data_IF_526755258860
#
_entry.id   IF_526755258860
#
_cell.length_a   1.000
_cell.length_b   1.000
_cell.length_c   1.000
_cell.angle_alpha   90.00
_cell.angle_beta   90.00
_cell.angle_gamma   90.00
#
_symmetry.space_group_name_H-M   'P 1'
#
loop_
_entity.id
_entity.type
_entity.pdbx_description
1 polymer ?
#
# COMPACT_ATOMS: atom_id res chain seq x y z
N UNK A 1 12.87 17.38 -0.07
CA UNK A 1 14.22 17.40 0.27
C UNK A 1 14.79 16.08 -0.77
N UNK A 2 15.64 16.43 -1.62
CA UNK A 2 15.90 15.31 -2.53
C UNK A 2 17.06 14.54 -2.17
N UNK A 3 17.43 14.06 -0.87
CA UNK A 3 18.76 13.55 -0.46
C UNK A 3 20.04 14.10 -0.92
N UNK A 4 20.06 13.51 -1.81
CA UNK A 4 21.60 13.40 -2.92
C UNK A 4 21.47 14.79 -4.33
N UNK A 5 22.26 14.99 -4.32
CA UNK A 5 21.69 16.17 -5.65
C UNK A 5 23.43 15.95 -6.60
N UNK A 6 23.52 15.46 -7.75
CA UNK A 6 24.34 15.60 -8.84
C UNK A 6 25.25 16.86 -8.56
N UNK A 7 26.48 16.69 -8.51
CA UNK A 7 27.29 18.07 -8.41
C UNK A 7 28.46 17.74 -9.45
N UNK A 8 28.90 18.95 -10.12
CA UNK A 8 30.68 19.02 -10.59
C UNK A 8 31.38 19.81 -10.29
N UNK A 9 32.68 18.94 -9.23
CA UNK A 9 33.51 19.58 -8.78
C UNK A 9 34.00 21.12 -9.90
N UNK A 10 33.96 22.03 -9.28
CA UNK A 10 34.41 23.41 -10.22
C UNK A 10 35.87 23.82 -9.80
N UNK A 11 36.00 23.69 -7.99
CA UNK A 11 37.21 24.23 -7.49
C UNK A 11 37.90 23.32 -6.36
N UNK A 12 38.41 22.85 -6.15
CA UNK A 12 39.09 22.39 -4.98
C UNK A 12 40.17 23.61 -3.69
N UNK A 13 39.30 23.79 -2.52
CA UNK A 13 39.69 24.57 -1.60
C UNK A 13 39.69 23.87 -0.19
N UNK A 14 41.04 23.40 0.51
CA UNK A 14 40.99 22.35 1.16
C UNK A 14 40.35 23.31 2.81
N UNK A 15 39.36 22.71 3.57
CA UNK A 15 38.81 21.51 3.62
C UNK A 15 37.39 21.45 2.49
N UNK A 16 37.16 22.49 2.31
CA UNK A 16 35.93 23.05 1.00
C UNK A 16 36.16 22.44 0.13
N UNK A 17 34.88 22.25 -0.58
CA UNK A 17 34.50 22.09 -2.75
C UNK A 17 34.03 22.78 -3.36
N UNK A 18 33.84 23.77 -4.65
CA UNK A 18 33.21 24.30 -4.53
C UNK A 18 32.64 23.45 -6.05
N UNK A 19 31.33 23.46 -5.75
CA UNK A 19 30.50 22.07 -6.71
C UNK A 19 29.40 23.19 -7.14
N UNK A 20 28.88 22.52 -8.87
CA UNK A 20 27.66 23.09 -9.30
C UNK A 20 27.01 22.04 -9.71
N UNK A 21 25.15 22.64 -9.18
CA UNK A 21 24.79 20.96 -9.78
C UNK A 21 24.38 20.80 -11.16
N UNK A 22 24.28 19.71 -11.91
CA UNK A 22 24.67 19.01 -13.09
C UNK A 22 23.61 18.83 -13.69
N UNK A 23 22.31 19.61 -13.36
CA UNK A 23 20.87 19.21 -14.16
C UNK A 23 20.03 21.00 -13.87
N UNK A 24 20.56 21.73 -13.21
CA UNK A 24 20.32 23.10 -13.81
C UNK A 24 21.23 24.13 -14.92
N UNK A 25 20.27 24.90 -15.77
CA UNK A 25 21.05 25.28 -16.79
C UNK A 25 21.93 26.03 -16.48
N UNK A 26 23.17 26.13 -17.61
CA UNK A 26 24.08 26.99 -16.72
C UNK A 26 24.51 28.52 -16.53
N UNK A 27 23.14 28.87 -17.32
CA UNK A 27 22.90 30.68 -17.06
C UNK A 27 22.47 30.59 -15.81
N UNK A 28 21.85 29.67 -14.60
CA UNK A 28 21.01 30.09 -13.50
C UNK A 28 22.12 29.15 -12.24
N UNK A 29 22.82 28.09 -12.21
CA UNK A 29 23.76 27.50 -11.48
C UNK A 29 24.55 28.44 -10.56
N UNK A 30 24.12 29.06 -9.68
CA UNK A 30 25.15 29.07 -8.55
C UNK A 30 26.20 27.92 -8.38
N UNK A 31 27.61 28.45 -7.78
CA UNK A 31 28.21 27.84 -7.12
C UNK A 31 28.20 27.53 -5.79
N UNK A 32 28.11 26.54 -5.46
CA UNK A 32 27.50 26.36 -3.79
C UNK A 32 28.75 25.36 -3.33
N UNK A 33 29.57 26.01 -2.11
CA UNK A 33 30.41 25.42 -1.51
C UNK A 33 29.97 24.23 -0.12
N UNK A 34 30.60 23.13 -0.42
CA UNK A 34 29.97 21.72 0.20
C UNK A 34 31.50 21.63 0.74
N UNK A 35 31.47 20.71 2.42
CA UNK A 35 32.67 20.09 2.99
C UNK A 35 33.28 19.17 1.99
N UNK A 36 34.45 18.79 2.27
CA UNK A 36 34.68 17.44 1.02
C UNK A 36 34.33 16.10 1.27
N UNK A 37 34.32 16.35 3.41
CA UNK A 37 33.68 14.91 3.47
C UNK A 37 31.94 14.82 3.57
N UNK A 38 31.81 15.95 2.56
CA UNK A 38 30.13 15.70 2.37
C UNK A 38 30.31 15.12 0.95
N UNK A 39 31.10 14.99 -0.34
CA UNK A 39 30.92 15.07 -0.80
C UNK A 39 31.24 13.12 -1.24
N UNK A 40 30.32 12.54 -1.94
CA UNK A 40 30.78 11.10 -2.36
C UNK A 40 30.82 10.91 -3.81
N UNK A 41 32.23 10.45 -3.99
CA UNK A 41 32.83 10.73 -5.11
C UNK A 41 32.25 9.17 -5.96
N UNK A 42 31.60 9.41 -7.00
CA UNK A 42 30.93 8.05 -7.67
C UNK A 42 32.20 7.52 -8.61
N UNK A 43 33.08 6.66 -7.79
CA UNK A 43 34.50 6.54 -8.62
C UNK A 43 34.13 5.71 -10.30
N UNK A 44 32.36 5.77 -11.04
CA UNK A 44 32.14 5.75 -12.45
C UNK A 44 30.55 5.82 -12.30
N UNK A 45 29.96 6.60 -12.42
CA UNK A 45 29.08 6.64 -13.20
C UNK A 45 28.69 6.03 -13.81
N UNK A 46 27.77 4.68 -13.98
CA UNK A 46 27.33 3.94 -15.45
C UNK A 46 26.99 4.93 -16.25
N UNK A 47 27.61 4.73 -17.50
CA UNK A 47 27.83 5.30 -19.01
C UNK A 47 25.78 5.86 -19.11
N UNK A 48 25.37 7.00 -19.54
CA UNK A 48 24.22 7.33 -19.84
C UNK A 48 23.02 5.93 -20.53
N UNK A 49 23.47 4.62 -21.15
CA UNK A 49 23.18 3.98 -21.64
C UNK A 49 22.94 2.85 -21.42
N UNK A 50 23.74 2.02 -19.99
CA UNK A 50 23.93 0.99 -19.44
C UNK A 50 22.71 0.91 -18.45
N UNK A 51 21.14 0.26 -18.98
CA UNK A 51 20.67 -0.17 -17.96
C UNK A 51 21.81 -1.24 -16.95
N UNK A 52 21.82 -0.54 -15.49
CA UNK A 52 22.32 -1.71 -15.10
C UNK A 52 20.66 -2.07 -14.30
N UNK A 53 20.66 -3.62 -14.66
CA UNK A 53 19.38 -4.37 -14.12
C UNK A 53 19.71 -4.24 -12.86
N UNK A 54 20.60 -4.69 -12.06
CA UNK A 54 21.40 -5.60 -10.64
C UNK A 54 21.79 -4.30 -10.05
N UNK A 55 21.31 -3.74 -9.32
CA UNK A 55 22.45 -2.80 -8.45
C UNK A 55 23.17 -3.19 -7.60
N UNK A 56 23.10 -4.78 -7.12
CA UNK A 56 24.63 -5.21 -7.09
C UNK A 56 26.08 -5.44 -7.83
N UNK A 57 25.86 -4.95 -9.38
CA UNK A 57 27.11 -4.54 -9.71
C UNK A 57 26.78 -3.12 -9.97
N UNK A 58 27.23 -2.37 -8.98
CA UNK A 58 27.54 -0.99 -8.97
C UNK A 58 28.74 -0.90 -8.12
N UNK A 59 29.59 -0.44 -9.14
CA UNK A 59 31.01 -0.41 -8.51
C UNK A 59 31.14 0.63 -7.14
N UNK A 60 29.88 1.23 -7.21
CA UNK A 60 30.08 2.25 -5.86
C UNK A 60 28.88 1.72 -5.09
N UNK A 61 28.62 0.69 -3.82
CA UNK A 61 28.36 0.24 -3.01
C UNK A 61 27.40 1.07 -2.29
N UNK A 62 27.62 2.56 -2.38
CA UNK A 62 27.14 3.61 -1.28
C UNK A 62 25.65 3.92 -2.05
N UNK A 63 24.86 4.22 -0.82
CA UNK A 63 23.31 4.76 -0.77
C UNK A 63 23.14 6.30 -1.92
N UNK A 64 24.21 6.72 -2.45
CA UNK A 64 23.70 7.95 -3.35
C UNK A 64 23.85 7.17 -4.72
N UNK A 65 24.58 5.76 -4.83
CA UNK A 65 24.93 5.36 -6.25
C UNK A 65 23.21 4.59 -6.67
N UNK A 66 22.78 4.18 -5.51
CA UNK A 66 21.61 3.21 -5.40
C UNK A 66 20.64 4.21 -6.07
N UNK A 67 20.54 5.26 -5.18
CA UNK A 67 19.04 6.13 -5.75
C UNK A 67 19.14 6.71 -6.92
N UNK A 68 20.50 7.31 -7.17
CA UNK A 68 20.24 7.63 -8.92
C UNK A 68 20.15 6.67 -9.49
N UNK A 69 20.23 5.34 -9.76
CA UNK A 69 19.54 4.51 -10.75
C UNK A 69 18.74 4.06 -10.24
N UNK A 70 18.50 3.76 -9.35
CA UNK A 70 16.28 4.40 -8.99
C UNK A 70 15.66 5.22 -10.01
N UNK A 71 16.20 6.55 -9.38
CA UNK A 71 15.58 7.38 -10.20
C UNK A 71 15.68 7.76 -11.66
N UNK A 72 16.98 7.29 -11.96
CA UNK A 72 16.79 7.33 -13.91
C UNK A 72 16.03 6.27 -14.17
N UNK A 73 16.09 5.21 -13.40
CA UNK A 73 14.81 4.14 -13.89
C UNK A 73 13.40 4.84 -13.91
N UNK A 74 13.37 5.38 -12.72
CA UNK A 74 11.56 5.74 -12.79
C UNK A 74 11.01 6.65 -13.64
N UNK A 75 12.12 7.35 -14.29
CA UNK A 75 12.10 8.32 -15.10
C UNK A 75 11.85 7.75 -16.30
N UNK A 76 12.59 7.05 -16.75
CA UNK A 76 12.46 6.03 -17.95
C UNK A 76 11.34 4.81 -17.83
N UNK A 77 10.50 4.78 -17.04
CA UNK A 77 9.54 3.89 -17.06
C UNK A 77 9.92 2.36 -16.19
N UNK A 78 10.89 2.02 -15.99
CA UNK A 78 11.30 1.08 -15.74
C UNK A 78 10.97 0.99 -14.22
N UNK A 79 10.14 0.25 -13.58
CA UNK A 79 9.85 0.66 -12.37
C UNK A 79 10.15 -1.03 -11.35
N UNK A 80 11.10 -1.75 -12.31
CA UNK A 80 11.54 -3.12 -11.40
C UNK A 80 12.65 -3.06 -11.69
N UNK A 81 13.78 -2.82 -10.51
CA UNK A 81 15.36 -3.24 -10.46
C UNK A 81 15.96 -4.66 -8.98
N UNK A 82 16.51 -4.97 -9.63
CA UNK A 82 17.26 -6.13 -9.01
C UNK A 82 18.27 -5.81 -8.07
N UNK A 83 18.31 -5.95 -6.47
CA UNK A 83 19.25 -5.94 -5.82
C UNK A 83 19.56 -7.62 -4.94
N UNK A 84 20.48 -8.19 -6.25
CA UNK A 84 20.89 -9.52 -5.66
C UNK A 84 19.87 -10.24 -6.03
N UNK A 85 19.09 -11.02 -4.63
CA UNK A 85 18.21 -11.72 -4.91
C UNK A 85 16.92 -11.01 -4.42
N UNK A 86 17.32 -10.00 -3.91
CA UNK A 86 15.97 -8.86 -3.92
C UNK A 86 15.16 -7.93 -5.34
N UNK A 87 14.04 -7.97 -5.68
CA UNK A 87 13.22 -6.97 -6.53
C UNK A 87 12.83 -5.93 -5.84
N UNK A 88 13.10 -4.67 -6.30
CA UNK A 88 12.04 -3.79 -6.05
C UNK A 88 11.39 -3.04 -6.97
N UNK A 89 10.55 -2.57 -6.50
CA UNK A 89 9.13 -1.98 -7.58
C UNK A 89 8.90 -0.59 -6.92
N UNK A 90 8.99 0.19 -7.63
CA UNK A 90 8.88 1.75 -7.83
C UNK A 90 7.65 2.13 -8.37
N UNK A 91 6.74 1.64 -7.22
CA UNK A 91 5.08 1.88 -8.27
C UNK A 91 5.19 2.96 -8.70
N UNK A 92 4.46 3.14 -9.62
CA UNK A 92 3.57 4.28 -10.65
C UNK A 92 2.17 4.44 -10.57
N UNK A 93 1.51 5.38 -10.31
CA UNK A 93 0.19 5.28 -9.81
C UNK A 93 -0.41 5.49 -11.08
N UNK A 94 0.03 5.14 -12.03
CA UNK A 94 -0.35 5.31 -13.71
C UNK A 94 -0.13 3.70 -14.75
N UNK A 95 -1.00 3.11 -14.99
CA UNK A 95 -0.99 1.68 -15.91
C UNK A 95 0.10 1.58 -16.45
N UNK A 96 1.43 0.72 -16.71
CA UNK A 96 2.29 1.14 -18.09
C UNK A 96 1.58 0.10 -19.24
N UNK A 97 1.75 1.01 -20.74
CA UNK A 97 1.01 0.72 -21.33
C UNK A 97 2.06 -0.14 -22.10
N UNK A 98 3.08 -0.76 -22.17
CA UNK A 98 4.12 -1.36 -22.62
C UNK A 98 5.12 -1.71 -21.82
N UNK A 99 5.44 -3.42 -22.11
CA UNK A 99 6.00 -4.42 -20.62
C UNK A 99 7.17 -4.69 -21.35
N UNK A 100 8.61 -3.92 -21.64
CA UNK A 100 9.33 -4.65 -22.40
C UNK A 100 10.20 -5.38 -20.69
N UNK A 101 10.53 -6.62 -20.79
CA UNK A 101 10.99 -7.65 -19.76
C UNK A 101 12.72 -7.82 -20.35
N UNK A 102 14.02 -7.57 -19.47
CA UNK A 102 13.93 -7.59 -17.68
C UNK A 102 14.43 -6.32 -17.31
N UNK A 103 13.66 -6.06 -15.65
CA UNK A 103 13.82 -7.14 -14.79
C UNK A 103 12.14 -6.84 -14.85
N UNK A 104 11.24 -7.92 -14.26
CA UNK A 104 9.87 -7.88 -13.99
C UNK A 104 9.33 -8.66 -13.15
N UNK A 105 8.32 -8.41 -12.39
CA UNK A 105 7.81 -9.41 -11.34
C UNK A 105 7.63 -11.33 -11.30
N UNK A 106 7.38 -11.42 -13.38
CA UNK A 106 7.31 -12.83 -13.61
C UNK A 106 8.83 -13.32 -13.40
N UNK A 107 9.88 -12.32 -13.32
CA UNK A 107 10.56 -13.56 -13.01
C UNK A 107 10.87 -13.82 -11.59
N UNK A 108 10.27 -13.20 -10.65
CA UNK A 108 10.38 -13.41 -9.45
C UNK A 108 9.19 -13.92 -9.35
N UNK A 109 8.06 -14.09 -9.43
CA UNK A 109 6.83 -15.06 -9.61
C UNK A 109 7.03 -16.58 -9.77
N UNK A 110 8.59 -16.64 -11.05
CA UNK A 110 8.54 -17.35 -11.21
C UNK A 110 9.26 -18.66 -10.38
N UNK A 111 10.54 -17.69 -9.93
CA UNK A 111 11.67 -17.82 -8.93
C UNK A 111 10.99 -18.14 -7.16
N UNK A 112 9.91 -17.24 -6.73
CA UNK A 112 9.38 -17.15 -5.71
C UNK A 112 8.26 -17.76 -6.05
N UNK A 113 7.30 -18.84 -5.99
CA UNK A 113 6.34 -19.53 -5.63
C UNK A 113 5.85 -19.00 -4.40
N UNK A 114 6.03 -18.44 -3.41
CA UNK A 114 5.77 -18.01 -2.05
C UNK A 114 6.19 -16.25 -2.08
N UNK A 115 5.29 -15.48 -2.12
CA UNK A 115 4.97 -14.47 -1.77
C UNK A 115 4.15 -13.72 -1.99
N UNK A 116 2.52 -13.24 -1.47
CA UNK A 116 1.62 -12.32 -2.04
C UNK A 116 1.50 -11.73 -0.85
N UNK A 117 2.19 -10.26 -0.69
CA UNK A 117 1.91 -9.68 0.48
C UNK A 117 -0.03 -8.97 1.02
N UNK A 118 -0.05 -9.28 1.64
CA UNK A 118 -0.39 -8.52 2.49
C UNK A 118 -1.54 -9.18 3.85
N UNK A 119 -0.94 -9.79 4.83
CA UNK A 119 -1.56 -10.45 6.09
C UNK A 119 -2.14 -11.50 5.96
N UNK A 120 -1.85 -12.19 4.27
CA UNK A 120 -2.57 -13.27 3.62
C UNK A 120 -1.36 -13.90 3.06
N UNK A 121 -0.97 -15.06 3.28
CA UNK A 121 -0.57 -16.19 2.81
C UNK A 121 -1.63 -17.08 1.52
N UNK A 122 -1.07 -16.95 0.27
CA UNK A 122 -1.70 -17.64 -0.69
C UNK A 122 -0.62 -18.53 -1.18
N UNK A 123 -1.22 -20.24 -0.53
CA UNK A 123 -0.52 -21.08 -1.00
C UNK A 123 -0.91 -21.62 -2.23
N UNK A 124 -0.07 -22.17 -3.77
CA UNK A 124 -0.75 -22.44 -4.76
C UNK A 124 -0.10 -24.12 -4.07
N UNK A 125 -0.48 -25.12 -4.63
CA UNK A 125 -0.58 -26.61 -4.69
C UNK A 125 0.30 -27.31 -6.16
N UNK A 126 1.03 -27.71 -6.60
CA UNK A 126 1.27 -28.09 -7.47
C UNK A 126 1.01 -29.65 -7.51
N UNK A 127 0.76 -30.07 -8.75
CA UNK A 127 0.99 -31.76 -8.80
C UNK A 127 2.46 -31.79 -9.35
N UNK A 128 2.74 -33.57 -9.47
CA UNK A 128 4.02 -33.61 -10.07
C UNK A 128 4.51 -33.21 -11.38
N UNK A 129 3.53 -32.79 -12.22
CA UNK A 129 3.42 -32.44 -13.62
C UNK A 129 3.49 -30.66 -13.35
N UNK A 130 3.68 -30.46 -12.49
CA UNK A 130 3.91 -28.87 -12.35
C UNK A 130 2.42 -28.02 -12.52
N UNK A 131 0.89 -28.57 -12.58
CA UNK A 131 0.00 -28.12 -12.95
C UNK A 131 -0.69 -27.73 -11.46
N UNK A 132 -1.60 -26.78 -11.16
CA UNK A 132 -2.21 -26.12 -10.26
C UNK A 132 -3.11 -27.13 -9.79
N UNK A 133 -2.89 -28.00 -8.80
CA UNK A 133 -3.93 -28.52 -8.31
C UNK A 133 -4.64 -28.26 -7.26
N UNK A 134 -4.28 -27.26 -6.53
CA UNK A 134 -5.44 -26.77 -5.42
C UNK A 134 -4.51 -25.18 -5.05
N UNK A 135 -5.31 -24.36 -3.94
CA UNK A 135 -4.78 -22.84 -3.97
C UNK A 135 -5.62 -23.21 -2.25
N UNK A 136 -4.73 -22.55 -0.91
CA UNK A 136 -4.95 -22.28 0.32
C UNK A 136 -4.86 -20.81 0.49
N UNK A 137 -5.29 -20.04 1.34
CA UNK A 137 -5.02 -18.75 1.55
C UNK A 137 -5.74 -19.09 2.69
N UNK A 138 -4.29 -18.18 3.70
CA UNK A 138 -3.96 -18.32 5.25
C UNK A 138 -4.46 -16.63 5.65
N UNK A 139 -5.09 -16.42 6.55
CA UNK A 139 -5.11 -15.25 7.06
C UNK A 139 -4.67 -14.71 8.54
N UNK A 140 -3.26 -14.28 8.80
CA UNK A 140 -2.46 -13.91 9.75
C UNK A 140 -3.16 -13.05 10.74
N UNK A 141 -3.44 -11.61 10.27
CA UNK A 141 -3.70 -10.59 11.48
C UNK A 141 -4.75 -9.60 10.96
N UNK A 142 -5.91 -9.57 11.88
CA UNK A 142 -6.71 -8.87 11.13
C UNK A 142 -6.72 -7.48 12.24
N UNK A 143 -6.85 -6.17 11.74
CA UNK A 143 -6.92 -5.17 12.94
C UNK A 143 -7.72 -4.62 13.45
N UNK A 144 -8.12 -5.81 14.78
CA UNK A 144 -9.48 -5.85 15.53
C UNK A 144 -9.51 -4.34 16.17
N UNK A 145 -8.99 -3.32 16.41
CA UNK A 145 -9.53 -2.48 16.69
C UNK A 145 -9.84 -1.17 15.81
N UNK A 146 -9.57 -1.56 14.69
CA UNK A 146 -10.10 -0.92 13.74
C UNK A 146 -11.64 -0.50 13.48
N UNK A 147 -12.10 -1.93 14.11
CA UNK A 147 -13.65 -2.13 14.32
C UNK A 147 -14.43 -1.12 14.81
N UNK A 148 -13.75 -0.83 15.97
CA UNK A 148 -14.31 0.13 17.04
C UNK A 148 -14.32 1.09 17.23
N UNK A 149 -12.88 1.46 16.94
CA UNK A 149 -11.89 3.13 17.05
C UNK A 149 -11.75 3.42 15.54
N UNK A 150 -11.98 4.36 14.63
CA UNK A 150 -11.45 4.51 13.76
C UNK A 150 -11.05 6.07 14.23
N UNK A 151 -9.98 6.55 13.36
CA UNK A 151 -8.94 7.63 13.44
C UNK A 151 -9.08 8.79 12.39
N UNK A 152 -9.63 10.30 12.93
CA UNK A 152 -8.97 11.35 11.90
C UNK A 152 -10.04 10.56 10.27
N UNK A 153 -9.32 10.74 9.54
CA UNK A 153 -10.30 10.67 8.48
C UNK A 153 -9.70 9.71 7.85
N UNK A 154 -9.73 8.56 8.70
CA UNK A 154 -9.86 6.95 8.16
C UNK A 154 -11.01 6.71 8.00
N UNK A 155 -10.97 4.98 7.50
CA UNK A 155 -12.58 4.61 7.16
C UNK A 155 -12.12 3.36 7.54
N UNK A 156 -13.51 2.75 8.29
CA UNK A 156 -13.55 0.90 8.70
C UNK A 156 -13.46 0.39 7.51
N UNK A 157 -13.34 -0.34 7.88
CA UNK A 157 -13.84 -1.99 6.57
C UNK A 157 -14.50 -1.67 5.63
N UNK A 158 -14.73 -1.51 4.47
CA UNK A 158 -14.93 -1.37 2.94
C UNK A 158 -16.86 -1.71 3.03
N UNK A 159 -16.79 -3.33 3.67
CA UNK A 159 -18.36 -3.83 3.64
C UNK A 159 -19.16 -2.89 4.63
N UNK A 160 -18.60 -2.27 5.53
CA UNK A 160 -19.83 -1.19 6.27
C UNK A 160 -20.28 -0.53 5.26
N UNK A 161 -19.35 0.31 4.21
CA UNK A 161 -19.88 1.73 3.60
C UNK A 161 -20.44 0.69 2.50
N UNK A 162 -20.11 -0.36 1.95
CA UNK A 162 -20.70 -0.94 0.82
C UNK A 162 -21.94 -0.98 1.82
N UNK A 163 -22.55 -1.68 2.25
CA UNK A 163 -23.39 -1.99 2.87
C UNK A 163 -24.38 -0.75 2.91
N UNK A 164 -24.01 0.03 3.85
CA UNK A 164 -24.57 1.58 3.81
C UNK A 164 -25.24 2.10 2.46
N UNK A 165 -24.25 2.30 1.95
CA UNK A 165 -24.78 2.76 -0.01
C UNK A 165 -26.05 2.30 -0.40
N UNK A 166 -25.92 0.65 0.12
CA UNK A 166 -27.41 0.12 -0.75
C UNK A 166 -28.21 -0.36 0.77
N UNK A 167 -28.45 0.69 1.94
CA UNK A 167 -29.60 0.64 2.52
C UNK A 167 -30.50 1.44 2.02
N UNK A 168 -31.89 1.31 1.89
CA UNK A 168 -32.79 1.84 1.73
C UNK A 168 -33.21 3.19 2.43
N UNK A 169 -32.60 3.55 3.46
CA UNK A 169 -32.43 4.87 4.51
C UNK A 169 -30.94 5.31 4.25
N UNK A 170 -30.82 6.34 3.74
CA UNK A 170 -29.64 7.12 3.54
C UNK A 170 -28.22 7.20 4.31
N UNK A 171 -27.86 6.71 4.76
CA UNK A 171 -26.91 7.04 5.84
C UNK A 171 -25.60 8.28 5.75
N UNK A 172 -26.03 9.16 6.76
CA UNK A 172 -25.19 9.88 6.49
C UNK A 172 -23.69 9.66 7.22
N UNK A 173 -22.65 10.43 7.33
CA UNK A 173 -21.43 10.65 8.06
C UNK A 173 -22.32 10.48 9.43
N UNK A 174 -21.50 9.90 10.20
CA UNK A 174 -21.63 9.54 12.10
C UNK A 174 -22.90 9.01 12.02
N UNK A 175 -23.89 8.42 11.64
CA UNK A 175 -25.18 7.43 11.92
C UNK A 175 -24.88 6.43 12.86
N UNK A 176 -23.60 5.66 12.53
CA UNK A 176 -22.81 4.69 12.87
C UNK A 176 -21.77 4.93 13.47
N UNK A 177 -21.70 4.71 15.16
CA UNK A 177 -20.61 5.05 15.80
C UNK A 177 -19.69 4.24 15.48
N UNK A 178 -19.28 3.67 14.98
CA UNK A 178 -18.56 2.63 13.95
C UNK A 178 -18.10 3.02 12.67
N UNK A 179 -18.72 3.78 12.30
CA UNK A 179 -18.39 4.56 11.09
C UNK A 179 -17.28 5.60 11.46
N UNK A 180 -16.56 6.25 10.50
CA UNK A 180 -15.56 7.23 10.78
C UNK A 180 -16.20 8.28 10.56
N UNK A 181 -15.51 9.40 10.08
CA UNK A 181 -16.44 10.72 9.94
C UNK A 181 -16.27 10.95 8.57
N UNK A 182 -16.08 10.04 7.33
CA UNK A 182 -16.26 9.88 6.25
C UNK A 182 -17.56 9.05 5.94
N UNK A 183 -18.45 9.26 5.21
CA UNK A 183 -19.73 8.71 4.74
C UNK A 183 -19.74 7.62 3.50
N UNK A 184 -20.35 6.81 3.17
CA UNK A 184 -20.28 5.65 2.31
C UNK A 184 -20.53 6.93 0.53
N UNK A 185 -19.81 6.17 -0.37
CA UNK A 185 -19.93 6.80 -1.44
C UNK A 185 -20.00 6.31 -2.59
N UNK A 186 -20.50 6.80 -3.88
CA UNK A 186 -21.29 6.02 -4.62
C UNK A 186 -20.54 4.88 -5.78
N UNK A 187 -19.31 4.62 -5.41
CA UNK A 187 -18.04 3.74 -5.69
C UNK A 187 -18.33 2.21 -4.65
N UNK A 188 -18.49 2.68 -3.11
CA UNK A 188 -18.83 2.09 -2.16
C UNK A 188 -20.22 0.92 -2.29
N UNK A 189 -21.31 2.12 -3.21
CA UNK A 189 -22.68 1.23 -4.21
C UNK A 189 -22.19 -0.05 -4.95
N UNK A 190 -21.57 0.16 -6.05
CA UNK A 190 -21.17 -0.27 -7.12
C UNK A 190 -20.25 -1.41 -6.74
N UNK A 191 -19.30 -1.51 -5.91
CA UNK A 191 -18.45 -1.81 -5.15
C UNK A 191 -19.12 -3.04 -4.42
N UNK A 192 -20.33 -2.86 -3.79
CA UNK A 192 -20.88 -3.92 -2.79
C UNK A 192 -21.71 -5.25 -3.96
N UNK A 193 -21.98 -4.60 -5.31
CA UNK A 193 -22.07 -5.63 -6.19
C UNK A 193 -21.20 -6.27 -6.50
N UNK A 194 -20.23 -5.86 -6.50
CA UNK A 194 -18.54 -6.38 -7.03
C UNK A 194 -18.58 -7.61 -5.73
N UNK A 195 -18.87 -7.61 -4.41
CA UNK A 195 -18.92 -8.42 -3.49
C UNK A 195 -19.60 -9.47 -3.58
N UNK A 196 -20.63 -9.15 -3.70
CA UNK A 196 -21.81 -10.46 -3.81
C UNK A 196 -21.49 -11.46 -4.64
N UNK A 197 -21.10 -10.58 -6.13
CA UNK A 197 -20.84 -11.61 -7.35
C UNK A 197 -19.39 -12.24 -6.98
N UNK A 198 -18.74 -12.26 -5.90
CA UNK A 198 -17.36 -12.63 -5.87
C UNK A 198 -17.85 -13.67 -4.63
N UNK A 199 -18.68 -13.43 -3.54
CA UNK A 199 -19.52 -14.34 -2.87
C UNK A 199 -20.40 -15.84 -3.53
N UNK A 200 -20.81 -15.42 -4.80
CA UNK A 200 -21.34 -15.90 -6.07
C UNK A 200 -20.35 -17.09 -6.29
N UNK A 201 -19.10 -16.50 -6.92
CA UNK A 201 -18.26 -17.81 -7.08
C UNK A 201 -17.79 -17.96 -6.34
N UNK A 202 -17.43 -17.59 -5.14
CA UNK A 202 -17.42 -18.59 -3.99
C UNK A 202 -18.57 -19.79 -3.94
N UNK A 203 -19.63 -20.23 -4.39
CA UNK A 203 -20.34 -20.81 -4.18
C UNK A 203 -21.29 -20.37 -3.18
N UNK A 204 -21.40 -19.80 -2.45
CA UNK A 204 -22.31 -19.00 -1.29
C UNK A 204 -23.67 -19.26 -1.83
N UNK A 205 -24.24 -19.68 -0.84
CA UNK A 205 -25.83 -19.95 -1.29
C UNK A 205 -26.98 -18.21 -0.82
N UNK A 206 -27.75 -17.88 -1.12
CA UNK A 206 -28.58 -16.53 -1.27
C UNK A 206 -28.49 -16.95 0.64
N UNK A 207 -29.30 -17.41 1.15
CA UNK A 207 -29.18 -17.92 2.29
C UNK A 207 -28.27 -17.44 3.02
N UNK A 208 -26.69 -17.92 3.04
CA UNK A 208 -25.56 -17.71 3.44
C UNK A 208 -24.86 -16.30 3.60
N UNK A 209 -25.06 -15.84 2.05
CA UNK A 209 -24.96 -14.26 2.03
C UNK A 209 -25.97 -13.69 2.90
N UNK A 210 -27.35 -13.89 2.92
CA UNK A 210 -28.21 -12.98 3.63
C UNK A 210 -27.65 -12.91 4.97
N UNK A 211 -27.10 -13.77 5.44
CA UNK A 211 -26.87 -14.65 6.68
C UNK A 211 -25.54 -13.41 7.43
N UNK A 212 -24.16 -13.29 5.91
CA UNK A 212 -23.35 -12.39 6.28
C UNK A 212 -23.60 -11.02 6.17
N UNK A 213 -24.33 -10.49 5.52
CA UNK A 213 -24.92 -9.36 5.61
C UNK A 213 -25.69 -8.77 6.67
N UNK A 214 -26.25 -9.96 7.47
CA UNK A 214 -27.45 -9.55 8.22
C UNK A 214 -25.95 -9.45 9.81
N UNK A 215 -25.35 -9.99 9.62
CA UNK A 215 -23.82 -10.28 10.82
C UNK A 215 -23.46 -8.71 11.16
N UNK A 216 -23.45 -8.37 9.71
CA UNK A 216 -22.32 -7.58 9.76
C UNK A 216 -23.43 -5.77 10.02
N UNK A 217 -24.63 -5.80 9.32
CA UNK A 217 -25.80 -5.04 9.73
C UNK A 217 -25.72 -5.11 11.53
N UNK A 218 -25.92 -6.01 11.67
CA UNK A 218 -26.15 -6.45 13.28
C UNK A 218 -24.20 -5.50 14.23
N UNK A 219 -23.30 -5.56 13.90
CA UNK A 219 -22.22 -4.63 14.32
C UNK A 219 -22.34 -3.61 14.22
N UNK A 220 -22.69 -3.24 13.57
CA UNK A 220 -23.41 -1.52 12.84
C UNK A 220 -23.98 -1.06 14.48
N UNK A 221 -25.50 -1.61 13.86
CA UNK A 221 -25.97 -1.57 15.19
C UNK A 221 -25.83 -1.78 16.52
N UNK A 222 -25.21 -2.33 16.84
CA UNK A 222 -24.11 -3.01 18.09
C UNK A 222 -23.40 -1.77 18.49
N UNK A 223 -22.33 -1.02 17.04
CA UNK A 223 -21.99 0.30 17.73
C UNK A 223 -22.66 1.51 18.39
N UNK A 224 -23.89 1.66 18.29
CA UNK A 224 -24.88 2.29 19.05
C UNK A 224 -25.56 1.91 19.86
N UNK A 225 -25.05 1.03 20.74
CA UNK A 225 -25.91 0.75 21.96
C UNK A 225 -24.64 1.62 23.09
N UNK A 226 -25.83 2.55 23.54
CA UNK A 226 -24.99 3.07 24.87
C UNK A 226 -25.31 2.82 26.32
N UNK A 227 -24.78 2.85 26.88
CA UNK A 227 -24.90 2.03 28.11
C UNK A 227 -25.18 3.57 29.29
N UNK A 228 -26.24 3.68 30.09
CA UNK A 228 -26.41 4.23 31.08
C UNK A 228 -27.05 3.93 32.43
N UNK A 229 -25.59 4.68 33.82
CA UNK A 229 -25.70 4.17 35.20
C UNK A 229 -27.59 4.93 35.82
N UNK A 230 -28.33 3.56 36.12
CA UNK A 230 -29.43 4.06 36.45
C UNK A 230 -29.09 3.88 38.10
N UNK A 231 -28.92 5.56 38.62
CA UNK A 231 -28.80 5.55 39.77
C UNK A 231 -29.84 5.42 40.89
N UNK A 232 -30.78 4.99 40.42
CA UNK A 232 -32.30 4.27 41.18
C UNK A 232 -32.56 2.79 41.25
N UNK A 233 -31.42 2.16 40.72
CA UNK A 233 -31.80 0.26 41.14
C UNK A 233 -30.37 0.31 41.72
N UNK A 234 -31.32 -0.62 42.69
CA UNK A 234 -30.07 -1.74 43.25
C UNK A 234 -29.32 -2.15 42.18
N UNK A 235 -27.97 -2.50 42.99
CA UNK A 235 -27.14 -3.02 41.92
C UNK A 235 -27.39 -4.40 41.26
N UNK A 236 -28.14 -4.66 41.43
CA UNK A 236 -28.91 -6.15 40.93
C UNK A 236 -30.26 -6.11 39.70
N UNK A 237 -30.22 -5.19 38.92
CA UNK A 237 -30.78 -5.33 37.71
C UNK A 237 -30.51 -4.60 36.69
N UNK A 238 -29.69 -5.02 35.88
CA UNK A 238 -29.10 -4.88 34.09
C UNK A 238 -30.37 -5.65 33.82
N UNK A 239 -31.09 -5.11 32.89
CA UNK A 239 -31.21 -5.47 31.25
C UNK A 239 -32.19 -4.77 30.53
N UNK A 240 -31.79 -3.23 30.83
CA UNK A 240 -32.76 -2.35 29.35
C UNK A 240 -31.64 -2.19 29.12
N UNK A 241 -31.66 -2.66 27.51
CA UNK A 241 -31.24 -2.03 26.44
C UNK A 241 -31.72 -1.07 25.36
N UNK A 242 -31.54 0.08 25.41
CA UNK A 242 -32.57 1.08 24.81
C UNK A 242 -31.82 0.79 23.13
N UNK A 243 -32.39 0.82 22.16
CA UNK A 243 -31.75 0.92 21.02
C UNK A 243 -32.27 2.48 20.30
N UNK A 244 -31.26 3.49 20.02
CA UNK A 244 -32.15 4.72 19.33
C UNK A 244 -32.04 4.10 17.89
N UNK A 245 -33.37 4.70 17.65
CA UNK A 245 -34.58 4.52 16.13
C UNK A 245 -33.74 5.97 15.38
#
# INVERSE_FOLDING_TARGET
MDGYTLVRIVETQPPNLVVRPLYEPAATSSCVVVAAAAVVQLASLPPSSSSVDNLVHLGSSEEAGALHCLKRRFLRHHIYTNVGKLLTLLQQYTQPTHVEMPPHVYQVAAAAFEAALRCKLVKLQLNASGKIDGCTVTSYLLEKSRLTRVEGRERNYHIFYQLCANMEHSTAAGEFAFLGQVGATQEDKAAFGVTMAALDALGFTPAEKEGVVAICKGILYLGNVHFHTNELLPQKAYDQVTFPL
#
